data_IF_208792475309
#
_entry.id   IF_208792475309
#
_cell.length_a   1.000
_cell.length_b   1.000
_cell.length_c   1.000
_cell.angle_alpha   90.00
_cell.angle_beta   90.00
_cell.angle_gamma   90.00
#
_symmetry.space_group_name_H-M   'P 1'
#
loop_
_entity.id
_entity.type
_entity.pdbx_description
1 polymer ?
#
# COMPACT_ATOMS: atom_id res chain seq x y z
N UNK A 1 -5.91 -18.37 -13.48
CA UNK A 1 -7.30 -17.58 -13.73
C UNK A 1 -8.35 -17.40 -13.02
N UNK A 2 -8.58 -16.55 -12.32
CA UNK A 2 -10.07 -16.10 -11.79
C UNK A 2 -11.12 -16.28 -12.52
N UNK A 3 -11.98 -17.15 -11.36
CA UNK A 3 -13.59 -17.52 -11.75
C UNK A 3 -14.36 -17.04 -11.16
N UNK A 4 -13.85 -16.38 -10.34
CA UNK A 4 -15.09 -16.02 -9.09
C UNK A 4 -15.21 -14.51 -9.08
N UNK A 5 -16.02 -13.43 -8.93
CA UNK A 5 -15.71 -12.45 -8.61
C UNK A 5 -16.46 -11.43 -7.34
N UNK A 6 -15.89 -11.20 -6.46
CA UNK A 6 -17.42 -10.39 -5.43
C UNK A 6 -16.60 -8.95 -5.96
N UNK A 7 -17.98 -8.27 -5.34
CA UNK A 7 -17.96 -7.01 -5.25
C UNK A 7 -18.81 -6.21 -4.33
N UNK A 8 -18.45 -5.28 -3.32
CA UNK A 8 -19.14 -4.73 -2.87
C UNK A 8 -18.65 -3.04 -2.38
N UNK A 9 -20.06 -2.50 -1.39
CA UNK A 9 -19.18 -1.25 -1.02
C UNK A 9 -19.19 -1.72 0.57
N UNK A 10 -18.29 -2.35 0.97
CA UNK A 10 -18.16 -2.68 2.80
C UNK A 10 -17.39 -1.27 3.49
N UNK A 11 -18.26 -0.70 4.58
CA UNK A 11 -17.79 0.85 4.93
C UNK A 11 -16.65 1.33 4.94
N UNK A 12 -15.81 0.62 5.37
CA UNK A 12 -14.44 0.60 5.88
C UNK A 12 -13.62 1.27 4.75
N UNK A 13 -13.65 0.08 4.06
CA UNK A 13 -12.79 -0.08 2.52
C UNK A 13 -13.06 1.05 1.55
N UNK A 14 -14.69 1.07 1.23
CA UNK A 14 -15.67 1.94 0.97
C UNK A 14 -14.74 3.68 1.21
N UNK A 15 -14.41 3.72 2.57
CA UNK A 15 -13.85 5.11 3.07
C UNK A 15 -12.89 5.30 2.92
N UNK A 16 -12.23 4.16 2.19
CA UNK A 16 -10.70 4.68 1.99
C UNK A 16 -10.76 4.73 0.13
N UNK A 17 -11.67 4.24 -0.50
CA UNK A 17 -11.63 4.16 -2.11
C UNK A 17 -12.11 6.37 -2.26
N UNK A 18 -13.31 6.26 -1.24
CA UNK A 18 -13.70 7.83 -1.20
C UNK A 18 -12.32 9.31 -1.10
N UNK A 19 -11.87 8.57 0.41
CA UNK A 19 -10.68 9.60 0.33
C UNK A 19 -9.46 9.16 -0.78
N UNK A 20 -9.33 8.32 -1.25
CA UNK A 20 -8.25 8.22 -2.50
C UNK A 20 -6.97 7.56 -1.81
N UNK A 21 -7.63 7.03 -0.88
CA UNK A 21 -5.76 6.65 -0.04
C UNK A 21 -5.98 5.12 0.12
N UNK A 22 -4.81 4.52 -0.37
CA UNK A 22 -4.62 3.08 -0.02
C UNK A 22 -4.61 2.23 1.17
N UNK A 23 -5.26 1.59 1.13
CA UNK A 23 -4.67 0.66 3.03
C UNK A 23 -3.02 0.72 3.00
N UNK A 24 -2.66 1.30 4.20
CA UNK A 24 -0.78 0.62 4.85
C UNK A 24 -1.31 -0.66 4.39
N UNK A 25 0.40 -1.16 4.29
CA UNK A 25 0.84 -2.17 4.26
C UNK A 25 1.69 -2.42 6.06
N UNK A 26 2.25 -3.74 5.95
CA UNK A 26 2.93 -4.46 6.88
C UNK A 26 2.85 -3.98 8.11
N UNK A 27 1.42 -4.61 8.37
CA UNK A 27 0.86 -4.49 9.83
C UNK A 27 0.14 -5.80 10.27
N UNK A 28 -0.98 -6.36 9.87
CA UNK A 28 -1.37 -7.46 10.04
C UNK A 28 -0.69 -8.54 9.05
N UNK A 29 -0.60 -9.96 9.93
CA UNK A 29 -0.44 -10.92 8.78
C UNK A 29 -1.20 -11.50 7.61
N UNK A 30 -2.60 -11.31 8.12
CA UNK A 30 -3.91 -11.84 6.89
C UNK A 30 -3.60 -10.91 5.89
N UNK A 31 -3.52 -9.93 5.50
CA UNK A 31 -3.79 -8.67 4.84
C UNK A 31 -2.60 -9.09 3.47
N UNK A 32 -1.40 -9.48 4.68
CA UNK A 32 0.14 -9.46 3.89
C UNK A 32 0.49 -10.71 3.09
N UNK A 33 -0.35 -11.86 3.86
CA UNK A 33 -0.30 -13.29 2.85
C UNK A 33 -1.66 -13.52 2.06
N UNK A 34 -2.75 -12.68 2.39
CA UNK A 34 -4.08 -13.42 1.59
C UNK A 34 -4.20 -12.69 0.36
N UNK A 35 -3.98 -11.02 0.59
CA UNK A 35 -4.01 -9.72 -0.08
C UNK A 35 -2.86 -9.28 -0.85
N UNK A 36 -2.01 -8.70 0.22
CA UNK A 36 -1.16 -7.91 -0.06
C UNK A 36 -1.44 -6.54 -0.21
N UNK A 37 -0.83 -5.65 -1.03
CA UNK A 37 -1.00 -4.22 -1.55
C UNK A 37 -2.75 -4.34 -1.99
N UNK A 38 -3.39 -3.11 -1.55
CA UNK A 38 -4.84 -2.78 -1.97
C UNK A 38 -4.48 -1.78 -3.05
N UNK A 39 -4.40 -2.07 -4.23
CA UNK A 39 -4.33 -0.79 -5.34
C UNK A 39 -6.05 0.03 -5.44
N UNK A 40 -5.66 1.37 -5.76
CA UNK A 40 -7.35 1.97 -6.62
C UNK A 40 -6.62 2.21 -7.90
N UNK A 41 -8.52 1.58 -8.29
CA UNK A 41 -8.67 1.42 -9.69
C UNK A 41 -9.01 3.18 -10.03
N UNK A 42 -8.89 4.18 -10.51
CA UNK A 42 -9.44 5.64 -10.64
C UNK A 42 -10.89 5.39 -10.85
N UNK A 43 -11.42 6.51 -10.82
CA UNK A 43 -13.08 6.58 -10.73
C UNK A 43 -12.95 6.43 -12.08
N UNK A 44 -14.50 5.67 -12.33
CA UNK A 44 -15.16 5.58 -13.68
C UNK A 44 -16.41 5.45 -13.78
N UNK A 45 -17.70 5.72 -14.70
CA UNK A 45 -19.07 6.08 -14.82
C UNK A 45 -19.29 4.42 -14.28
N UNK A 46 -19.74 3.76 -13.13
CA UNK A 46 -20.47 2.56 -13.20
C UNK A 46 -21.08 1.84 -13.92
N UNK A 47 -20.98 0.69 -14.27
CA UNK A 47 -21.67 0.16 -15.93
C UNK A 47 -21.16 0.24 -16.93
N UNK A 48 -20.35 1.38 -17.12
CA UNK A 48 -19.34 1.41 -18.60
C UNK A 48 -18.07 0.69 -18.65
N UNK A 49 -17.76 0.06 -19.90
CA UNK A 49 -16.82 -0.82 -20.29
C UNK A 49 -14.92 -0.22 -20.08
N UNK A 50 -15.27 0.91 -19.60
CA UNK A 50 -13.66 1.76 -19.27
C UNK A 50 -13.71 1.80 -17.46
N UNK A 51 -14.53 1.32 -16.97
CA UNK A 51 -14.58 0.78 -15.78
C UNK A 51 -13.77 -0.56 -15.43
N UNK A 52 -14.26 -1.34 -16.40
CA UNK A 52 -14.09 -2.65 -16.74
C UNK A 52 -12.49 -2.92 -16.66
N UNK A 53 -11.96 -1.61 -17.75
CA UNK A 53 -10.41 -1.74 -17.94
C UNK A 53 -9.69 -1.03 -17.19
N UNK A 54 -9.84 -0.38 -16.62
CA UNK A 54 -9.26 0.05 -15.14
C UNK A 54 -9.21 -0.64 -14.36
N UNK A 55 -9.85 -1.82 -13.70
CA UNK A 55 -10.12 -2.93 -13.05
C UNK A 55 -8.79 -4.05 -13.34
N UNK A 56 -9.02 -3.98 -14.85
CA UNK A 56 -8.22 -4.98 -15.67
C UNK A 56 -6.61 -5.06 -15.49
N UNK A 57 -6.45 -3.80 -15.54
CA UNK A 57 -4.97 -3.03 -15.85
C UNK A 57 -4.36 -3.97 -14.21
N UNK A 58 -4.96 -4.21 -13.14
CA UNK A 58 -4.51 -4.19 -12.01
C UNK A 58 -4.83 -5.62 -11.83
N UNK A 59 -5.48 -6.75 -12.34
CA UNK A 59 -5.62 -8.11 -11.94
C UNK A 59 -4.64 -8.86 -12.08
N UNK A 60 -3.24 -8.80 -12.66
CA UNK A 60 -1.98 -9.65 -12.74
C UNK A 60 -1.29 -9.60 -11.81
N UNK A 61 -1.77 -8.23 -11.03
CA UNK A 61 -0.50 -8.27 -9.67
C UNK A 61 -0.88 -8.56 -8.68
N UNK A 62 -2.60 -8.28 -8.46
CA UNK A 62 -3.55 -7.97 -7.50
C UNK A 62 -4.44 -9.02 -7.21
N UNK A 63 -5.23 -9.38 -6.05
CA UNK A 63 -6.44 -9.71 -5.90
C UNK A 63 -7.40 -9.44 -5.46
N UNK A 64 -7.60 -8.51 -5.04
CA UNK A 64 -8.50 -7.51 -4.47
C UNK A 64 -7.76 -5.82 -4.97
N UNK A 65 -8.79 -4.56 -5.70
CA UNK A 65 -8.54 -3.69 -5.65
C UNK A 65 -9.96 -2.97 -5.12
N UNK A 66 -9.50 -1.39 -4.51
CA UNK A 66 -10.46 -0.41 -4.13
C UNK A 66 -10.65 -0.03 -5.82
N UNK A 67 -11.88 0.72 -6.21
CA UNK A 67 -12.51 1.46 -7.25
C UNK A 67 -12.66 2.82 -6.44
N UNK A 68 -11.87 3.90 -6.69
CA UNK A 68 -12.35 5.28 -6.50
C UNK A 68 -13.79 5.86 -6.67
N UNK A 69 -14.31 6.62 -5.29
CA UNK A 69 -15.31 6.54 -5.05
C UNK A 69 -16.59 5.63 -5.59
N UNK A 70 -16.30 4.70 -5.01
CA UNK A 70 -17.10 3.40 -5.66
C UNK A 70 -17.45 2.46 -4.51
N UNK A 71 -16.68 1.77 -4.41
CA UNK A 71 -16.25 0.46 -3.49
C UNK A 71 -15.08 -0.11 -3.46
N UNK A 72 -15.39 -1.60 -3.80
CA UNK A 72 -14.24 -2.71 -3.27
C UNK A 72 -15.11 -4.53 -4.29
N UNK A 73 -13.83 -4.94 -5.41
CA UNK A 73 -13.92 -5.84 -6.08
C UNK A 73 -12.79 -6.89 -5.47
N UNK A 74 -13.36 -8.34 -5.39
CA UNK A 74 -12.30 -9.14 -5.02
C UNK A 74 -12.61 -10.15 -6.01
N UNK A 75 -11.37 -10.92 -6.57
CA UNK A 75 -11.26 -12.43 -7.19
C UNK A 75 -10.75 -13.54 -6.66
N UNK A 76 -10.84 -14.62 -7.54
CA UNK A 76 -10.70 -16.07 -6.60
C UNK A 76 -10.88 -17.24 -7.51
N UNK A 77 -10.51 -18.16 -7.35
CA UNK A 77 -10.83 -19.60 -7.90
C UNK A 77 -12.17 -19.82 -7.58
N UNK A 78 -12.70 -19.65 -6.17
CA UNK A 78 -14.36 -19.83 -5.71
C UNK A 78 -14.63 -18.72 -5.22
N UNK A 79 -16.06 -19.04 -5.50
CA UNK A 79 -16.84 -17.28 -5.09
C UNK A 79 -16.54 -17.14 -3.31
N UNK A 80 -16.14 -18.16 -2.31
CA UNK A 80 -16.13 -18.47 -0.59
C UNK A 80 -14.80 -17.20 -0.68
N UNK A 81 -13.70 -17.99 -1.48
CA UNK A 81 -12.37 -17.46 -1.11
C UNK A 81 -12.10 -16.14 -1.64
N UNK A 82 -13.03 -15.72 -3.16
CA UNK A 82 -13.50 -14.41 -3.26
C UNK A 82 -14.34 -12.93 -2.19
N UNK A 83 -15.08 -13.81 -1.33
CA UNK A 83 -15.45 -13.43 -0.67
C UNK A 83 -14.61 -13.24 0.73
N UNK A 84 -13.68 -13.98 1.45
CA UNK A 84 -13.41 -14.12 2.55
C UNK A 84 -12.49 -12.83 2.45
N UNK A 85 -11.54 -12.25 0.76
CA UNK A 85 -10.64 -11.49 0.92
C UNK A 85 -11.29 -10.01 0.81
N UNK A 86 -12.73 -9.88 0.36
CA UNK A 86 -13.51 -9.03 0.65
C UNK A 86 -13.33 -8.52 2.43
N UNK A 87 -13.63 -9.97 3.04
CA UNK A 87 -13.95 -9.50 4.25
C UNK A 87 -12.48 -9.14 4.88
N UNK A 88 -11.63 -9.81 4.94
CA UNK A 88 -10.05 -9.45 5.33
C UNK A 88 -10.16 -8.11 4.87
N UNK A 89 -10.28 -7.61 3.59
CA UNK A 89 -9.86 -6.07 3.28
C UNK A 89 -10.50 -4.89 4.43
N UNK A 90 -11.90 -5.07 4.27
CA UNK A 90 -13.30 -4.51 5.50
C UNK A 90 -12.52 -4.76 6.64
N UNK A 91 -12.33 -5.94 7.02
CA UNK A 91 -11.79 -5.99 8.80
C UNK A 91 -10.37 -5.25 8.88
N UNK A 92 -9.29 -5.25 8.07
CA UNK A 92 -8.41 -4.53 8.06
C UNK A 92 -8.50 -2.99 8.05
N UNK A 93 -9.43 -2.58 6.96
CA UNK A 93 -9.47 -1.01 6.85
C UNK A 93 -9.93 -0.52 7.94
N UNK A 94 -11.07 -1.34 8.80
CA UNK A 94 -11.41 -1.04 10.30
C UNK A 94 -10.47 -0.92 10.88
N UNK A 95 -9.71 -2.02 11.35
CA UNK A 95 -8.48 -1.72 12.04
C UNK A 95 -7.78 -0.65 11.93
N UNK A 96 -7.42 -0.14 10.66
CA UNK A 96 -6.74 0.73 10.05
C UNK A 96 -7.04 1.98 10.96
N UNK A 97 -8.68 2.41 10.79
CA UNK A 97 -8.94 3.53 11.21
C UNK A 97 -9.34 3.69 12.67
N UNK A 98 -9.32 2.40 13.18
CA UNK A 98 -8.93 2.61 14.89
C UNK A 98 -7.72 3.05 15.37
N UNK A 99 -6.72 2.08 14.54
CA UNK A 99 -5.27 2.90 15.21
C UNK A 99 -5.39 3.91 14.43
N UNK A 100 -5.58 4.86 13.69
CA UNK A 100 -5.32 5.93 13.60
C UNK A 100 -6.14 7.07 14.62
N UNK A 101 -7.47 6.52 15.08
CA UNK A 101 -8.41 7.19 15.99
C UNK A 101 -7.61 6.76 17.95
N UNK A 102 -6.76 5.98 17.58
CA UNK A 102 -6.04 5.77 19.03
C UNK A 102 -4.98 7.09 19.28
N UNK A 103 -4.46 7.64 18.22
CA UNK A 103 -3.41 8.87 18.11
C UNK A 103 -1.94 8.43 18.13
N UNK A 104 -2.00 7.05 18.11
CA UNK A 104 -0.69 6.45 18.19
C UNK A 104 -0.03 6.15 16.68
N UNK A 105 1.20 5.57 16.36
CA UNK A 105 1.84 5.50 14.84
C UNK A 105 1.68 4.05 15.18
N UNK A 106 1.17 3.49 14.28
CA UNK A 106 0.89 2.25 13.77
C UNK A 106 2.37 1.29 14.21
N UNK A 107 2.50 -0.08 14.31
CA UNK A 107 3.49 -1.04 14.48
C UNK A 107 3.48 -2.01 13.10
N UNK A 108 4.66 -1.80 12.62
CA UNK A 108 5.12 -2.30 11.31
C UNK A 108 5.64 -3.15 11.55
N UNK A 109 5.66 -4.39 10.84
CA UNK A 109 6.77 -5.72 10.43
C UNK A 109 7.75 -5.28 10.39
N UNK A 110 8.63 -6.24 10.90
CA UNK A 110 10.28 -6.03 10.58
C UNK A 110 10.36 -6.19 9.34
N UNK A 111 11.73 -5.50 8.31
CA UNK A 111 11.82 -6.49 6.96
C UNK A 111 11.93 -8.09 6.91
N UNK A 112 12.41 -8.85 8.40
CA UNK A 112 12.24 -9.83 8.09
C UNK A 112 11.32 -10.87 8.41
N UNK A 113 10.13 -10.00 9.00
CA UNK A 113 8.93 -10.84 9.90
C UNK A 113 7.97 -10.50 8.55
N UNK A 114 8.28 -9.45 7.40
CA UNK A 114 7.26 -8.97 5.86
C UNK A 114 7.87 -10.24 5.29
N UNK A 115 9.17 -10.67 5.11
CA UNK A 115 9.75 -11.48 4.08
C UNK A 115 9.19 -13.09 4.70
N UNK A 116 9.17 -13.44 5.46
CA UNK A 116 8.73 -14.49 6.07
C UNK A 116 7.15 -14.87 5.81
N UNK A 117 6.33 -13.82 6.09
CA UNK A 117 5.01 -13.72 5.14
C UNK A 117 4.73 -13.44 3.90
N UNK A 118 5.80 -13.28 3.39
CA UNK A 118 5.91 -13.27 1.49
C UNK A 118 6.01 -14.75 1.02
N UNK A 119 7.14 -15.45 2.36
CA UNK A 119 7.71 -16.53 2.09
C UNK A 119 6.41 -17.63 2.14
N UNK A 120 5.48 -17.33 2.76
CA UNK A 120 4.37 -17.98 3.23
C UNK A 120 3.24 -17.69 2.14
N UNK A 121 2.71 -16.76 1.63
CA UNK A 121 2.46 -16.20 0.60
C UNK A 121 2.56 -16.66 -0.95
N UNK A 122 3.98 -17.19 -0.79
CA UNK A 122 4.68 -17.64 -2.27
C UNK A 122 4.09 -19.33 -2.57
N UNK A 123 4.40 -19.79 -1.21
CA UNK A 123 3.90 -21.33 -0.88
C UNK A 123 2.71 -21.57 -1.20
N UNK A 124 2.13 -20.72 -0.78
CA UNK A 124 0.47 -20.80 -1.16
C UNK A 124 -0.17 -20.15 -2.55
N UNK A 125 1.43 -20.01 -3.40
CA UNK A 125 0.67 -19.64 -4.99
C UNK A 125 -0.02 -18.24 -5.19
N UNK A 126 -0.20 -17.36 -4.06
CA UNK A 126 -0.59 -16.11 -4.31
C UNK A 126 0.40 -15.22 -5.05
N UNK A 127 -0.30 -14.55 -6.34
CA UNK A 127 1.09 -13.37 -6.59
C UNK A 127 0.70 -12.68 -5.73
N UNK A 128 2.09 -11.47 -5.64
CA UNK A 128 2.54 -10.22 -5.10
C UNK A 128 3.63 -9.67 -5.70
N UNK A 129 3.69 -8.95 -5.93
CA UNK A 129 4.43 -7.94 -7.02
C UNK A 129 5.60 -6.95 -6.37
N UNK A 130 5.23 -7.55 -4.51
CA UNK A 130 6.98 -7.71 -3.33
C UNK A 130 7.89 -8.35 -3.70
N UNK A 131 7.17 -9.78 -4.20
CA UNK A 131 8.17 -10.93 -4.34
C UNK A 131 9.28 -10.81 -5.05
N UNK A 132 10.41 -10.63 -4.43
CA UNK A 132 12.19 -10.60 -5.15
C UNK A 132 12.25 -9.22 -5.16
N UNK A 133 11.48 -8.50 -4.09
CA UNK A 133 12.22 -6.99 -4.03
C UNK A 133 13.40 -7.10 -2.61
N UNK A 134 14.21 -5.80 -2.65
CA UNK A 134 14.94 -5.60 -1.52
C UNK A 134 14.01 -5.30 -0.79
N UNK A 135 14.21 -5.41 1.12
CA UNK A 135 14.19 -5.16 2.39
C UNK A 135 13.22 -4.01 2.32
N UNK A 136 13.97 -3.07 1.70
CA UNK A 136 13.93 -1.92 2.43
C UNK A 136 12.49 -1.03 1.12
N UNK A 137 12.29 -2.17 0.35
CA UNK A 137 11.05 -1.58 -0.59
C UNK A 137 9.64 -2.43 -0.50
N UNK A 138 9.76 -3.28 0.26
CA UNK A 138 8.63 -4.29 1.03
C UNK A 138 7.36 -3.66 1.53
N UNK A 139 7.89 -2.63 2.56
CA UNK A 139 7.09 -1.61 3.37
C UNK A 139 6.93 -0.35 2.44
N UNK A 140 6.35 -0.33 1.30
CA UNK A 140 6.17 1.22 0.89
C UNK A 140 4.60 1.80 1.45
N UNK A 141 5.00 2.60 2.21
CA UNK A 141 3.95 3.05 3.23
C UNK A 141 4.37 4.82 3.19
N UNK A 142 4.30 5.63 1.90
CA UNK A 142 4.63 6.94 2.49
C UNK A 142 3.74 8.06 2.84
N UNK A 143 2.43 7.61 2.51
CA UNK A 143 1.72 8.59 3.47
C UNK A 143 1.69 8.14 4.97
N UNK A 144 2.25 7.15 5.81
CA UNK A 144 2.56 6.89 7.28
C UNK A 144 3.14 7.34 7.78
N UNK A 145 4.59 7.08 6.67
CA UNK A 145 6.38 7.51 7.39
C UNK A 145 6.66 8.31 6.24
N UNK A 146 6.74 9.77 5.93
CA UNK A 146 6.52 10.43 4.84
C UNK A 146 8.43 10.83 5.46
N UNK A 147 9.08 10.96 5.16
CA UNK A 147 10.64 10.52 5.02
C UNK A 147 11.52 9.85 5.55
N UNK A 148 10.99 8.90 4.90
CA UNK A 148 12.07 7.38 5.00
C UNK A 148 12.17 6.84 3.52
N UNK A 149 13.15 7.24 3.54
CA UNK A 149 14.39 7.05 2.09
C UNK A 149 14.63 5.69 1.95
N UNK A 150 14.55 4.29 1.55
CA UNK A 150 15.52 3.51 1.59
C UNK A 150 16.92 4.09 1.24
N UNK A 151 17.39 4.18 2.26
CA UNK A 151 19.32 3.93 2.09
C UNK A 151 19.48 2.79 1.49
N UNK A 152 19.70 2.31 0.48
CA UNK A 152 20.21 0.81 -0.19
C UNK A 152 21.58 1.49 0.26
N UNK A 153 22.84 0.40 1.23
CA UNK A 153 23.79 0.49 1.24
C UNK A 153 24.32 -0.28 -0.13
N UNK A 154 24.89 0.93 -0.51
CA UNK A 154 25.61 0.29 -2.01
C UNK A 154 26.62 -0.37 -1.80
N UNK A 155 26.09 -2.09 -2.35
CA UNK A 155 27.39 -2.98 -2.36
C UNK A 155 28.21 -3.31 -3.35
N UNK A 156 28.53 -1.85 -3.86
CA UNK A 156 29.77 -1.87 -4.50
C UNK A 156 30.26 -0.98 -3.78
N UNK A 157 32.05 -1.45 -2.85
CA UNK A 157 32.44 -0.88 -1.84
C UNK A 157 33.20 0.75 -2.71
N UNK A 158 32.45 1.28 -3.55
CA UNK A 158 32.78 2.40 -3.69
C UNK A 158 32.01 3.93 -3.18
N UNK A 159 32.74 4.83 -2.02
CA UNK A 159 32.43 5.72 -1.59
C UNK A 159 32.03 6.72 -2.61
N UNK A 160 30.57 6.84 -2.49
CA UNK A 160 30.24 8.12 -3.63
C UNK A 160 30.01 8.66 -2.78
N UNK A 161 30.65 9.76 -2.34
CA UNK A 161 30.60 10.74 -1.43
C UNK A 161 29.42 11.29 -2.61
N UNK A 162 27.90 11.77 -1.73
CA UNK A 162 26.79 12.18 -2.77
C UNK A 162 27.37 13.85 -2.67
N UNK A 163 27.62 14.21 -4.31
CA UNK A 163 27.56 15.37 -4.91
C UNK A 163 26.39 15.77 -4.47
N UNK A 164 25.71 16.44 -3.18
CA UNK A 164 25.17 17.03 -2.47
C UNK A 164 24.75 18.43 -4.16
N UNK A 165 23.78 18.61 -5.04
CA UNK A 165 23.80 19.73 -5.25
C UNK A 165 23.94 20.99 -5.04
N UNK A 166 25.31 21.69 -4.29
CA UNK A 166 25.03 23.01 -3.20
C UNK A 166 24.21 23.72 -3.57
N UNK A 167 23.01 24.06 -4.84
CA UNK A 167 21.83 24.77 -5.00
C UNK A 167 20.57 24.29 -4.34
N UNK A 168 20.48 22.79 -4.76
CA UNK A 168 19.19 22.09 -3.90
C UNK A 168 20.13 22.43 -2.18
N UNK A 169 20.63 22.28 -1.57
CA UNK A 169 21.57 22.10 0.04
C UNK A 169 21.12 23.59 0.37
N UNK A 170 21.73 24.90 -0.88
CA UNK A 170 20.90 26.32 -0.42
C UNK A 170 19.60 26.35 -0.11
N UNK A 171 18.68 25.82 -1.12
CA UNK A 171 17.65 26.15 -1.04
C UNK A 171 16.96 25.63 0.16
N UNK A 172 17.19 24.07 0.33
CA UNK A 172 16.78 23.64 1.73
C UNK A 172 17.52 24.49 3.33
N UNK A 173 18.18 24.75 3.14
CA UNK A 173 18.75 25.63 4.20
C UNK A 173 17.56 27.07 4.32
N UNK A 174 17.62 27.84 3.15
CA UNK A 174 17.12 28.94 3.39
C UNK A 174 16.09 28.83 3.97
N UNK A 175 14.70 27.95 2.92
CA UNK A 175 13.43 27.47 3.65
C UNK A 175 13.07 26.77 4.86
N UNK A 176 14.34 26.24 5.25
CA UNK A 176 14.34 25.88 6.68
C UNK A 176 14.66 26.78 7.40
N UNK A 177 15.54 27.65 7.67
CA UNK A 177 15.85 28.79 8.46
C UNK A 177 14.85 29.81 8.90
N UNK A 178 14.00 29.99 6.94
CA UNK A 178 12.46 30.65 7.52
C UNK A 178 11.36 30.54 8.06
N UNK A 179 11.58 29.00 7.94
CA UNK A 179 10.12 28.56 8.54
C UNK A 179 10.54 28.27 10.17
N UNK A 180 11.70 28.34 10.93
CA UNK A 180 12.62 28.45 11.56
C UNK A 180 12.11 29.28 12.82
N UNK A 181 12.06 30.97 11.41
CA UNK A 181 12.08 31.95 12.00
C UNK A 181 10.51 32.37 12.31
N UNK A 182 9.63 31.89 11.46
CA UNK A 182 8.49 32.21 11.61
C UNK A 182 7.62 31.32 12.56
N UNK A 183 8.81 30.16 13.29
CA UNK A 183 8.09 29.08 14.65
C UNK A 183 8.42 29.79 15.91
N UNK A 184 9.77 30.85 15.70
CA UNK A 184 9.74 31.35 17.11
C UNK A 184 9.41 33.31 17.05
N UNK A 185 8.65 33.12 16.18
CA UNK A 185 7.28 35.40 16.33
C UNK A 185 6.38 34.66 16.75
#
# INVERSE_FOLDING_TARGET
KARAVSHAHPPYATGFAVAGGQPPTCMIPEIEVFIGRVPIAPYETPGTPEMGLKVAELVDKHNTVLMENHGVVSWSNTIEDAYFKMEIVEAYCRTVLVTTQLGVKPKQFSPKHLQDLLDIKQKLGVPDPRIGLKECELCDNDEWRPGVTCAVPNQSGENAAEATDPEAERVVKTVTDEILNRLKG
#
